data_IF_107020057233
#
_entry.id   IF_107020057233
#
_cell.length_a   1.000
_cell.length_b   1.000
_cell.length_c   1.000
_cell.angle_alpha   90.00
_cell.angle_beta   90.00
_cell.angle_gamma   90.00
#
_symmetry.space_group_name_H-M   'P 1'
#
loop_
_entity.id
_entity.type
_entity.pdbx_description
1 polymer ?
#
# COMPACT_ATOMS: atom_id res chain seq x y z
N UNK A 1 4.22 -24.28 22.09
CA UNK A 1 3.94 -24.82 20.69
C UNK A 1 4.06 -23.80 20.11
N UNK A 2 5.23 -23.23 18.99
CA UNK A 2 5.41 -21.95 18.27
C UNK A 2 4.14 -21.66 17.87
N UNK A 3 3.92 -19.99 17.82
CA UNK A 3 2.56 -19.79 17.27
C UNK A 3 2.67 -19.61 15.91
N UNK A 4 1.96 -20.11 15.25
CA UNK A 4 1.41 -20.20 13.78
C UNK A 4 1.63 -18.39 13.13
N UNK A 5 3.04 -18.80 12.10
CA UNK A 5 3.34 -17.18 11.56
C UNK A 5 1.96 -16.63 10.11
N UNK A 6 1.66 -16.10 10.46
CA UNK A 6 0.43 -15.59 9.59
C UNK A 6 1.24 -15.23 7.99
N UNK A 7 0.24 -15.40 6.91
CA UNK A 7 0.65 -14.25 5.66
C UNK A 7 -0.08 -13.36 5.46
N UNK A 8 0.50 -11.84 5.68
CA UNK A 8 0.05 -10.62 5.27
C UNK A 8 0.72 -10.53 3.79
N UNK A 9 -0.65 -10.31 2.70
CA UNK A 9 -0.15 -9.94 1.62
C UNK A 9 -0.53 -8.39 1.47
N UNK A 10 0.20 -7.29 0.73
CA UNK A 10 0.47 -6.01 0.92
C UNK A 10 -0.23 -5.64 -0.81
N UNK A 11 -1.11 -4.70 -0.50
CA UNK A 11 -0.96 -3.68 -2.14
C UNK A 11 -0.05 -2.68 -2.17
N UNK A 12 0.97 -2.69 -3.22
CA UNK A 12 1.29 -1.61 -3.40
C UNK A 12 1.39 -0.07 -3.49
N UNK A 13 0.33 0.55 -4.41
CA UNK A 13 -0.01 1.75 -4.79
C UNK A 13 -1.31 2.16 -4.18
N UNK A 14 -1.23 2.84 -3.07
CA UNK A 14 -2.64 3.38 -2.17
C UNK A 14 -2.19 2.63 -0.52
N UNK A 15 -1.14 1.81 -0.51
CA UNK A 15 -0.83 1.60 1.01
C UNK A 15 0.31 1.45 1.06
N UNK A 16 1.37 1.09 0.81
CA UNK A 16 2.77 1.60 0.62
C UNK A 16 3.55 2.69 0.28
N UNK A 17 2.85 2.84 -1.20
CA UNK A 17 3.84 3.91 -1.64
C UNK A 17 2.28 5.26 -2.69
N UNK A 18 2.73 6.54 -2.92
CA UNK A 18 2.10 7.11 -3.84
C UNK A 18 2.49 6.86 -4.95
N UNK A 19 2.28 6.92 -5.85
CA UNK A 19 2.40 6.93 -7.51
C UNK A 19 1.80 7.53 -8.18
N UNK A 20 2.19 8.90 -9.02
CA UNK A 20 1.73 9.41 -10.09
C UNK A 20 2.73 9.81 -10.75
N UNK A 21 2.19 10.28 -12.25
CA UNK A 21 2.99 9.85 -13.85
C UNK A 21 3.81 10.95 -13.82
N UNK A 22 4.58 11.21 -14.61
CA UNK A 22 5.64 12.21 -14.50
C UNK A 22 5.07 13.68 -14.94
N UNK A 23 3.87 13.67 -15.70
CA UNK A 23 3.32 14.83 -16.49
C UNK A 23 2.49 15.28 -15.53
N UNK A 24 2.02 14.67 -14.70
CA UNK A 24 0.79 14.89 -13.37
C UNK A 24 1.97 15.93 -12.22
N UNK A 25 3.16 15.29 -12.31
CA UNK A 25 4.06 15.63 -11.21
C UNK A 25 4.28 17.34 -11.37
N UNK A 26 5.12 17.37 -12.46
CA UNK A 26 4.94 18.38 -13.32
C UNK A 26 4.00 19.62 -13.13
N UNK A 27 3.16 19.41 -13.06
CA UNK A 27 1.56 20.18 -13.01
C UNK A 27 1.54 20.33 -11.29
N UNK A 28 2.04 19.46 -10.76
CA UNK A 28 2.10 19.59 -8.94
C UNK A 28 3.15 20.74 -8.92
N UNK A 29 4.45 20.87 -8.77
CA UNK A 29 5.54 20.83 -8.52
C UNK A 29 5.33 22.85 -8.43
N UNK A 30 5.03 23.15 -9.30
CA UNK A 30 4.49 25.00 -8.85
C UNK A 30 3.86 25.33 -8.14
N UNK A 31 2.80 24.63 -7.54
CA UNK A 31 1.88 24.88 -6.87
C UNK A 31 2.09 24.67 -5.10
N UNK A 32 2.92 23.22 -5.17
CA UNK A 32 3.75 22.90 -4.01
C UNK A 32 4.41 24.19 -3.46
N UNK A 33 5.36 24.60 -4.46
CA UNK A 33 5.97 26.30 -4.15
C UNK A 33 4.98 27.50 -3.92
N UNK A 34 3.83 27.67 -4.47
CA UNK A 34 3.21 28.90 -4.23
C UNK A 34 1.77 28.47 -3.17
N UNK A 35 1.39 27.47 -3.09
CA UNK A 35 0.27 27.14 -1.84
C UNK A 35 0.69 26.49 -0.68
N UNK A 36 2.01 26.56 -0.41
CA UNK A 36 3.06 25.89 0.80
C UNK A 36 4.35 25.95 0.93
N UNK A 37 4.70 27.24 0.24
CA UNK A 37 6.41 27.27 0.33
C UNK A 37 6.93 25.95 0.13
N UNK A 38 6.91 25.01 -0.45
CA UNK A 38 7.51 23.70 -0.39
C UNK A 38 8.34 23.65 -1.70
N UNK A 39 9.38 23.94 -1.79
CA UNK A 39 10.48 24.15 -2.80
C UNK A 39 10.96 22.39 -3.51
N UNK A 40 10.93 21.27 -1.98
CA UNK A 40 11.08 20.30 -2.19
C UNK A 40 10.18 19.48 -1.26
N UNK A 41 8.89 19.54 -1.37
CA UNK A 41 7.70 18.14 -0.76
C UNK A 41 8.79 16.96 -1.06
N UNK A 42 9.07 16.49 0.02
CA UNK A 42 10.01 15.27 -0.13
C UNK A 42 9.96 14.44 -1.92
N UNK A 43 11.37 14.68 -1.86
CA UNK A 43 11.65 14.05 -3.55
C UNK A 43 11.32 12.97 -3.71
N UNK A 44 10.35 13.14 -5.38
CA UNK A 44 10.30 11.39 -5.13
C UNK A 44 11.25 11.07 -5.70
N UNK A 45 11.30 9.44 -5.76
CA UNK A 45 12.26 8.66 -6.28
C UNK A 45 11.59 8.34 -7.86
N UNK A 46 12.21 8.96 -8.96
CA UNK A 46 12.23 8.28 -10.11
C UNK A 46 12.13 7.15 -10.76
N UNK A 47 11.19 6.57 -11.02
CA UNK A 47 11.02 5.00 -11.28
C UNK A 47 10.60 5.47 -13.20
N UNK A 48 10.86 5.67 -13.95
CA UNK A 48 10.79 5.24 -15.47
C UNK A 48 9.76 6.81 -15.62
N UNK A 49 8.55 6.56 -16.13
CA UNK A 49 7.82 7.32 -16.08
C UNK A 49 6.90 7.74 -14.92
N UNK A 50 7.00 7.63 -13.86
CA UNK A 50 6.80 7.95 -12.71
C UNK A 50 7.62 8.56 -11.59
N UNK A 51 7.03 9.43 -10.96
CA UNK A 51 7.29 9.71 -9.34
C UNK A 51 6.66 8.86 -8.22
N UNK A 52 7.49 8.22 -7.45
CA UNK A 52 7.01 7.50 -6.33
C UNK A 52 7.44 8.18 -5.27
N UNK A 53 6.68 8.51 -3.95
CA UNK A 53 6.71 8.50 -2.87
C UNK A 53 7.09 7.33 -1.64
N UNK A 54 7.36 6.99 -0.92
CA UNK A 54 7.79 6.14 0.31
C UNK A 54 6.49 6.50 0.85
N UNK A 55 5.53 5.60 1.58
CA UNK A 55 4.70 6.33 2.88
C UNK A 55 5.55 6.73 4.19
N UNK A 56 5.24 7.12 4.95
CA UNK A 56 6.14 7.56 6.37
C UNK A 56 6.07 6.33 7.30
N UNK A 57 7.20 6.12 7.44
CA UNK A 57 7.45 5.33 8.59
C UNK A 57 7.46 3.64 7.59
N UNK A 58 7.58 3.63 5.88
CA UNK A 58 6.98 2.09 5.74
C UNK A 58 8.22 1.25 5.55
N UNK A 59 9.57 1.88 5.84
CA UNK A 59 10.62 1.00 6.12
C UNK A 59 10.55 0.13 7.51
N UNK A 60 10.35 0.65 8.50
CA UNK A 60 10.21 0.44 10.25
C UNK A 60 9.48 -0.12 9.92
N UNK A 61 7.95 -0.04 8.96
CA UNK A 61 6.87 -0.87 9.39
C UNK A 61 6.88 -2.51 8.35
N UNK A 62 7.77 -2.26 7.11
CA UNK A 62 7.89 -3.51 6.31
C UNK A 62 8.87 -4.58 6.98
N UNK A 63 9.82 -3.98 7.77
CA UNK A 63 10.93 -4.86 8.77
C UNK A 63 10.41 -5.49 10.20
N UNK A 64 9.48 -4.88 10.57
CA UNK A 64 8.44 -5.56 11.77
C UNK A 64 7.81 -6.47 11.32
N UNK A 65 7.14 -5.79 9.89
CA UNK A 65 6.44 -7.37 9.77
C UNK A 65 7.56 -8.33 8.86
N UNK A 66 8.14 -8.16 8.29
CA UNK A 66 8.82 -9.50 8.20
C UNK A 66 9.78 -10.59 9.66
N UNK A 67 9.52 -9.60 10.67
CA UNK A 67 10.24 -9.76 11.90
C UNK A 67 8.72 -11.03 12.27
N UNK A 68 7.73 -10.49 12.31
CA UNK A 68 6.49 -11.04 12.74
C UNK A 68 5.55 -12.13 12.07
N UNK A 69 5.36 -11.79 10.74
CA UNK A 69 4.71 -12.41 9.92
C UNK A 69 5.72 -12.96 8.39
N UNK A 70 4.87 -14.06 7.92
CA UNK A 70 5.30 -14.27 6.28
C UNK A 70 4.73 -12.87 5.87
N UNK A 71 5.09 -12.11 4.92
CA UNK A 71 4.93 -10.91 4.21
C UNK A 71 5.09 -11.18 2.62
N UNK A 72 4.08 -11.08 1.78
CA UNK A 72 4.33 -10.79 0.20
C UNK A 72 3.92 -9.57 -0.05
N UNK A 73 3.95 -9.07 -1.67
CA UNK A 73 3.85 -7.71 -1.89
C UNK A 73 2.78 -8.55 -3.29
N UNK A 74 1.71 -7.56 -3.64
CA UNK A 74 1.11 -8.20 -4.78
C UNK A 74 0.38 -6.81 -4.85
N UNK A 75 1.28 -6.82 -6.70
CA UNK A 75 0.37 -4.96 -7.27
C UNK A 75 -0.35 -5.70 -8.75
N UNK A 76 -0.96 -4.80 -8.99
CA UNK A 76 -1.61 -4.59 -10.27
C UNK A 76 -1.11 -3.80 -10.97
N UNK A 77 0.16 -3.89 -11.17
CA UNK A 77 1.11 -3.39 -12.04
C UNK A 77 1.94 -4.21 -12.85
N UNK A 78 3.44 -3.80 -14.09
CA UNK A 78 3.42 -4.61 -14.92
C UNK A 78 4.72 -4.54 -14.23
N UNK A 79 5.73 -5.68 -14.35
CA UNK A 79 6.94 -6.11 -13.96
C UNK A 79 8.22 -5.46 -13.58
N UNK A 80 8.28 -4.69 -14.77
CA UNK A 80 9.28 -3.43 -14.93
C UNK A 80 8.52 -2.11 -13.73
N UNK A 81 7.52 -1.69 -13.55
CA UNK A 81 7.61 -1.10 -12.47
C UNK A 81 7.12 -1.54 -11.11
N UNK A 82 6.97 -2.95 -10.81
CA UNK A 82 7.52 -3.33 -9.21
C UNK A 82 8.46 -3.48 -8.85
N UNK A 83 10.11 -4.13 -9.63
CA UNK A 83 10.97 -4.46 -9.11
C UNK A 83 11.77 -3.39 -8.60
N UNK A 84 11.83 -2.14 -9.42
CA UNK A 84 12.25 -0.79 -8.72
C UNK A 84 11.84 -0.05 -7.63
N UNK A 85 10.62 -0.41 -7.25
CA UNK A 85 9.91 0.13 -6.04
C UNK A 85 9.88 -0.73 -4.84
N UNK A 86 10.14 -1.99 -5.19
CA UNK A 86 10.56 -2.73 -4.51
C UNK A 86 12.16 -3.00 -3.11
N UNK A 87 13.08 -2.53 -4.29
CA UNK A 87 14.34 -2.03 -3.88
C UNK A 87 13.92 -0.96 -3.25
N UNK A 88 13.00 0.73 -3.89
CA UNK A 88 13.47 0.81 -3.08
C UNK A 88 12.60 1.30 -1.39
N UNK A 89 11.96 0.12 -1.47
CA UNK A 89 11.52 -0.29 -0.12
C UNK A 89 12.16 -1.20 0.92
N UNK A 90 12.84 -2.08 0.29
CA UNK A 90 13.62 -3.01 0.98
C UNK A 90 15.00 -2.64 0.33
N UNK A 91 15.55 -1.85 0.73
CA UNK A 91 17.27 -1.54 0.09
C UNK A 91 18.07 -2.34 -0.35
N UNK A 92 18.29 -3.15 1.26
CA UNK A 92 19.32 -4.33 1.39
C UNK A 92 18.74 -5.75 0.37
N UNK A 93 19.82 -6.00 -0.40
CA UNK A 93 18.72 -7.18 -1.37
C UNK A 93 18.85 -8.08 -0.40
N UNK A 94 19.57 -8.26 0.83
CA UNK A 94 19.35 -10.04 1.46
C UNK A 94 18.12 -9.93 1.97
N UNK A 95 17.14 -8.83 2.14
CA UNK A 95 15.99 -8.72 2.67
C UNK A 95 14.53 -8.87 1.51
N UNK A 96 15.40 -8.69 0.85
CA UNK A 96 14.23 -9.04 -0.44
C UNK A 96 13.75 -10.74 -0.74
N UNK A 97 14.56 -12.09 -0.37
CA UNK A 97 14.45 -12.68 0.01
C UNK A 97 13.09 -13.27 0.66
N UNK A 98 13.38 -12.58 2.01
CA UNK A 98 12.69 -12.69 3.25
C UNK A 98 11.41 -12.61 2.86
N UNK A 99 10.70 -11.61 1.94
CA UNK A 99 9.09 -11.78 0.80
C UNK A 99 8.99 -13.57 0.69
N UNK A 100 7.58 -13.51 1.07
CA UNK A 100 7.40 -14.98 0.31
C UNK A 100 7.52 -14.88 -0.93
N UNK A 101 6.35 -13.89 -1.49
CA UNK A 101 6.72 -13.64 -3.32
C UNK A 101 6.40 -11.76 -2.93
N UNK A 102 6.20 -11.17 -4.44
CA UNK A 102 6.08 -10.25 -4.55
C UNK A 102 5.67 -9.95 -6.11
N UNK A 103 4.30 -10.10 -6.41
CA UNK A 103 3.76 -10.41 -7.90
C UNK A 103 3.26 -9.33 -8.18
N UNK A 104 3.45 -9.07 -9.73
CA UNK A 104 2.73 -8.05 -10.79
C UNK A 104 1.02 -8.80 -10.71
N UNK A 105 0.68 -7.45 -12.05
CA UNK A 105 -0.60 -7.81 -12.92
C UNK A 105 -0.61 -9.28 -13.47
N UNK A 106 0.40 -9.91 -13.97
CA UNK A 106 0.43 -10.93 -14.32
C UNK A 106 -0.32 -11.78 -13.51
N UNK A 107 -0.07 -11.82 -12.19
CA UNK A 107 -0.93 -12.69 -11.57
C UNK A 107 -2.17 -12.23 -10.91
N UNK A 108 -2.56 -11.00 -11.36
CA UNK A 108 -3.96 -10.88 -11.50
C UNK A 108 -4.53 -11.96 -11.94
N UNK A 109 -6.27 -12.16 -11.62
CA UNK A 109 -7.18 -12.11 -12.73
C UNK A 109 -7.99 -10.90 -13.20
N UNK A 110 -8.11 -11.23 -14.52
CA UNK A 110 -8.09 -9.68 -15.37
C UNK A 110 -9.33 -9.48 -15.72
N UNK A 111 -10.32 -9.25 -15.85
CA UNK A 111 -11.70 -8.74 -16.57
C UNK A 111 -11.15 -7.33 -17.29
N UNK A 112 -12.30 -6.99 -18.44
CA UNK A 112 -12.73 -5.71 -19.24
C UNK A 112 -12.83 -4.54 -18.23
N UNK A 113 -12.28 -3.46 -18.15
CA UNK A 113 -12.94 -2.16 -17.72
C UNK A 113 -14.07 -2.19 -18.90
N UNK A 114 -15.92 -2.21 -18.24
CA UNK A 114 -17.05 -1.57 -19.14
C UNK A 114 -17.12 0.17 -19.46
N UNK A 115 -16.47 0.63 -18.15
CA UNK A 115 -16.50 1.82 -17.95
C UNK A 115 -15.19 3.07 -18.02
N UNK A 116 -14.11 2.17 -19.08
CA UNK A 116 -13.19 2.36 -19.10
C UNK A 116 -13.12 3.53 -20.26
N UNK A 117 -12.76 4.98 -19.70
CA UNK A 117 -12.74 6.44 -20.55
C UNK A 117 -11.33 6.28 -21.21
N UNK A 118 -10.26 5.94 -20.45
CA UNK A 118 -8.96 5.74 -20.67
C UNK A 118 -8.42 4.81 -21.43
N UNK A 119 -8.13 4.77 -22.59
CA UNK A 119 -7.72 3.78 -23.12
C UNK A 119 -6.30 2.69 -22.67
N UNK A 120 -5.57 3.64 -22.22
CA UNK A 120 -4.44 2.57 -21.17
C UNK A 120 -4.81 1.92 -19.78
N UNK A 121 -5.98 2.00 -19.50
CA UNK A 121 -7.32 1.44 -18.31
C UNK A 121 -8.13 0.85 -18.82
N UNK A 122 -8.10 -0.13 -19.44
CA UNK A 122 -9.26 -1.11 -19.99
C UNK A 122 -9.51 -2.20 -19.50
N UNK A 123 -8.38 -2.24 -18.24
CA UNK A 123 -8.76 -3.73 -17.74
C UNK A 123 -8.80 -3.43 -16.08
N UNK A 124 -9.45 -4.54 -15.36
CA UNK A 124 -10.05 -4.59 -13.94
C UNK A 124 -8.67 -5.76 -13.76
N UNK A 125 -8.25 -5.62 -12.81
CA UNK A 125 -6.96 -6.65 -11.78
C UNK A 125 -7.58 -6.85 -10.27
N UNK A 126 -7.74 -8.25 -10.29
CA UNK A 126 -8.77 -8.73 -9.50
C UNK A 126 -7.49 -9.95 -8.64
N UNK A 127 -7.18 -9.56 -6.94
CA UNK A 127 -6.55 -10.21 -6.53
C UNK A 127 -7.36 -11.81 -5.97
N UNK A 128 -7.25 -12.79 -6.25
CA UNK A 128 -7.90 -14.09 -6.00
C UNK A 128 -6.84 -14.57 -4.83
N UNK A 129 -6.95 -15.06 -3.86
CA UNK A 129 -6.51 -15.53 -2.65
C UNK A 129 -6.27 -17.10 -3.39
N UNK A 130 -7.09 -17.60 -4.13
CA UNK A 130 -6.99 -19.14 -4.55
C UNK A 130 -5.95 -18.88 -5.69
N UNK A 131 -5.51 -18.42 -6.21
CA UNK A 131 -4.30 -18.19 -7.07
C UNK A 131 -3.04 -18.70 -5.95
N UNK A 132 -2.71 -17.76 -4.31
CA UNK A 132 -1.99 -18.00 -3.21
C UNK A 132 -2.06 -19.12 -2.70
N UNK A 133 -3.00 -19.62 -2.57
CA UNK A 133 -3.57 -20.97 -1.83
C UNK A 133 -3.24 -22.26 -2.35
N UNK A 134 -3.32 -22.06 -3.92
CA UNK A 134 -3.46 -23.71 -5.28
C UNK A 134 -1.64 -23.60 -5.35
N UNK A 135 -1.08 -22.15 -5.14
CA UNK A 135 0.63 -22.29 -5.34
C UNK A 135 1.22 -23.50 -4.70
N UNK A 136 1.48 -24.72 -4.82
CA UNK A 136 2.20 -25.59 -3.93
C UNK A 136 3.72 -24.91 -3.36
N UNK A 137 4.46 -23.84 -4.30
CA UNK A 137 5.76 -23.27 -3.86
C UNK A 137 5.32 -22.73 -2.44
N UNK A 138 3.92 -21.47 -2.58
CA UNK A 138 3.93 -20.88 -1.74
C UNK A 138 3.52 -21.29 -0.17
N UNK A 139 2.95 -22.56 -0.74
CA UNK A 139 2.24 -23.12 0.99
C UNK A 139 3.31 -24.04 1.08
N UNK A 140 4.74 -24.78 0.27
CA UNK A 140 5.79 -25.48 1.34
C UNK A 140 6.71 -24.44 1.96
N UNK A 141 6.88 -23.50 1.18
CA UNK A 141 7.72 -22.55 1.51
C UNK A 141 7.19 -21.55 3.03
N UNK A 142 5.86 -21.35 3.39
CA UNK A 142 4.84 -21.20 4.11
C UNK A 142 5.20 -21.74 5.14
N UNK A 143 4.56 -23.30 4.82
CA UNK A 143 4.31 -24.39 6.23
C UNK A 143 5.76 -24.98 6.63
N UNK A 144 7.04 -24.30 5.86
CA UNK A 144 8.30 -24.88 6.23
C UNK A 144 8.50 -24.21 7.97
N UNK A 145 8.92 -25.23 8.73
CA UNK A 145 8.88 -24.67 10.63
C UNK A 145 7.55 -24.34 11.34
N UNK A 146 6.53 -24.63 10.58
CA UNK A 146 4.93 -24.84 10.89
C UNK A 146 4.50 -25.91 11.37
N UNK A 147 3.25 -26.71 12.09
CA UNK A 147 2.77 -27.78 12.00
C UNK A 147 2.47 -27.85 10.77
N UNK A 148 2.26 -29.24 10.16
CA UNK A 148 1.80 -29.42 9.00
C UNK A 148 0.00 -29.89 8.58
N UNK A 149 -0.10 -29.65 9.51
CA UNK A 149 -2.10 -30.22 9.61
C UNK A 149 -2.93 -28.61 9.63
N UNK A 150 -2.27 -27.54 9.32
CA UNK A 150 -2.92 -26.06 8.98
C UNK A 150 -3.63 -25.46 7.83
N UNK A 151 -4.16 -24.95 7.54
CA UNK A 151 -4.56 -24.30 6.05
C UNK A 151 -4.08 -23.18 6.05
N UNK A 152 -3.03 -22.92 5.07
CA UNK A 152 -2.92 -21.25 4.76
C UNK A 152 -4.01 -20.65 4.59
N UNK A 153 -4.87 -21.01 4.12
CA UNK A 153 -6.31 -20.08 4.55
C UNK A 153 -7.25 -19.75 4.98
N UNK A 154 -6.83 -20.14 6.62
CA UNK A 154 -7.32 -19.74 7.98
C UNK A 154 -6.49 -18.85 8.25
N UNK A 155 -4.89 -18.54 7.85
CA UNK A 155 -4.06 -17.70 8.22
C UNK A 155 -3.04 -16.83 7.37
N UNK A 156 -3.99 -16.19 5.88
CA UNK A 156 -4.06 -14.99 5.06
C UNK A 156 -4.67 -13.65 5.75
N UNK A 157 -4.11 -12.69 5.72
CA UNK A 157 -4.65 -11.64 5.21
C UNK A 157 -4.22 -11.00 4.01
N UNK A 158 -4.86 -10.29 3.43
CA UNK A 158 -5.11 -9.08 2.03
C UNK A 158 -5.18 -7.66 2.91
N UNK A 159 -3.92 -7.17 2.55
CA UNK A 159 -4.34 -5.59 3.00
C UNK A 159 -3.94 -4.87 1.57
N UNK A 160 -5.69 -4.19 0.85
CA UNK A 160 -5.70 -4.08 -0.25
C UNK A 160 -6.30 -2.40 -0.23
N UNK A 161 -6.00 -1.10 -0.41
CA UNK A 161 -7.40 0.11 0.19
C UNK A 161 -8.09 0.05 -1.26
N UNK A 162 -8.08 -1.08 -2.40
CA UNK A 162 -9.16 -0.70 -2.94
C UNK A 162 -10.02 -2.72 -2.85
N UNK A 163 -11.28 -2.05 -2.14
CA UNK A 163 -12.47 -3.23 -2.47
C UNK A 163 -12.58 -4.18 -2.88
N UNK A 164 -12.82 -3.55 -4.45
CA UNK A 164 -12.84 -3.86 -5.69
C UNK A 164 -12.15 -5.08 -6.11
N UNK A 165 -10.82 -4.78 -5.86
CA UNK A 165 -9.85 -5.95 -6.19
C UNK A 165 -9.79 -6.94 -6.17
N UNK A 166 -10.37 -6.96 -4.51
CA UNK A 166 -10.29 -8.06 -3.72
C UNK A 166 -11.23 -8.82 -3.61
N UNK A 167 -12.80 -8.42 -4.10
CA UNK A 167 -14.29 -9.05 -3.97
C UNK A 167 -14.50 -10.53 -3.88
N UNK A 168 -13.77 -11.16 -4.63
CA UNK A 168 -13.74 -12.33 -5.14
C UNK A 168 -13.20 -13.77 -4.10
N UNK A 169 -12.80 -12.93 -3.16
CA UNK A 169 -12.41 -13.01 -1.88
C UNK A 169 -13.15 -13.81 -0.96
N UNK A 170 -13.12 -14.47 -0.01
CA UNK A 170 -13.72 -14.72 0.85
C UNK A 170 -14.02 -13.54 1.68
N UNK A 171 -15.02 -13.63 3.03
CA UNK A 171 -15.56 -12.44 3.92
C UNK A 171 -14.39 -12.31 5.16
N UNK A 172 -13.88 -11.56 5.64
CA UNK A 172 -12.89 -11.34 6.62
C UNK A 172 -11.53 -11.91 6.12
N UNK A 173 -11.07 -12.21 4.90
CA UNK A 173 -9.99 -12.30 4.38
C UNK A 173 -8.77 -11.10 3.75
N UNK A 174 -9.81 -10.01 4.26
CA UNK A 174 -8.89 -8.74 4.33
C UNK A 174 -9.47 -7.61 4.66
N UNK A 175 -8.31 -6.29 4.94
CA UNK A 175 -9.18 -5.10 5.39
C UNK A 175 -8.62 -4.39 4.43
N UNK A 176 -9.41 -3.04 4.32
CA UNK A 176 -8.98 -2.36 3.94
C UNK A 176 -8.74 -0.97 4.31
N UNK A 177 -7.59 -0.29 4.50
CA UNK A 177 -7.01 1.26 4.72
C UNK A 177 -7.35 1.77 3.53
N UNK A 178 -7.66 3.57 3.94
CA UNK A 178 -7.91 4.44 2.94
C UNK A 178 -6.57 4.89 2.16
N UNK A 179 -6.77 5.16 0.81
CA UNK A 179 -5.75 4.76 -0.29
C UNK A 179 -5.26 6.39 0.69
N UNK A 180 -3.67 5.64 0.60
CA UNK A 180 -3.04 6.90 1.31
C UNK A 180 -2.04 7.28 -0.12
N UNK A 181 -2.60 8.94 -0.02
CA UNK A 181 -2.00 9.63 -1.21
C UNK A 181 -1.09 10.66 -0.48
N UNK A 182 0.06 11.39 -0.67
CA UNK A 182 0.60 12.05 -0.07
C UNK A 182 0.13 13.69 -0.48
N UNK A 183 -0.10 13.40 -1.47
CA UNK A 183 -1.42 15.00 -2.28
C UNK A 183 -2.77 14.58 -3.23
N UNK A 184 -3.30 15.69 -3.24
CA UNK A 184 -4.46 15.91 -4.30
C UNK A 184 -4.20 16.61 -4.74
N UNK A 185 -4.63 16.78 -6.54
CA UNK A 185 -5.02 17.46 -7.16
C UNK A 185 -6.15 17.93 -7.69
N UNK A 186 -6.81 18.92 -7.61
CA UNK A 186 -8.05 19.00 -8.18
C UNK A 186 -8.26 19.20 -9.73
N UNK A 187 -9.30 18.77 -10.30
CA UNK A 187 -10.13 18.68 -11.39
C UNK A 187 -9.36 19.68 -12.44
N UNK A 188 -9.20 20.83 -12.13
CA UNK A 188 -8.91 22.12 -13.04
C UNK A 188 -7.40 22.44 -13.10
N UNK A 189 -6.62 21.72 -12.15
CA UNK A 189 -5.46 21.65 -12.16
C UNK A 189 -4.71 23.02 -11.40
N UNK A 190 -5.38 23.96 -10.22
CA UNK A 190 -5.42 25.16 -9.94
C UNK A 190 -4.72 24.68 -8.09
N UNK A 191 -5.51 24.01 -7.57
CA UNK A 191 -5.61 23.50 -6.33
C UNK A 191 -4.67 21.91 -5.63
N UNK A 192 -3.97 22.39 -5.27
CA UNK A 192 -3.14 21.16 -4.23
C UNK A 192 -3.57 20.81 -2.90
N UNK A 193 -3.63 19.83 -2.12
CA UNK A 193 -3.67 19.34 -0.89
C UNK A 193 -3.24 18.43 -0.61
N UNK A 194 -2.22 18.74 0.13
CA UNK A 194 -1.00 17.35 1.05
C UNK A 194 -1.77 17.19 2.44
N UNK A 195 -1.33 16.10 2.65
CA UNK A 195 -1.91 15.34 3.77
C UNK A 195 -0.74 14.58 4.77
N UNK A 196 -0.84 14.71 5.98
CA UNK A 196 0.01 13.72 6.88
C UNK A 196 -0.86 12.41 6.76
N UNK A 197 0.31 11.91 7.31
CA UNK A 197 0.13 10.35 7.34
C UNK A 197 0.49 9.98 8.10
N UNK A 198 0.34 9.03 9.50
CA UNK A 198 1.13 8.12 10.72
C UNK A 198 0.20 6.94 10.78
N UNK A 199 -0.18 6.20 9.65
CA UNK A 199 -1.13 5.21 9.46
C UNK A 199 0.59 3.67 9.76
N UNK A 200 1.56 3.92 9.71
CA UNK A 200 2.57 3.14 9.40
C UNK A 200 3.50 3.33 10.47
N UNK A 201 2.95 4.31 11.49
CA UNK A 201 4.10 4.57 12.73
C UNK A 201 3.77 3.54 13.75
N UNK A 202 4.81 3.52 14.91
CA UNK A 202 4.13 2.76 15.82
C UNK A 202 3.35 2.35 16.68
N UNK A 203 2.47 3.58 16.81
CA UNK A 203 1.48 3.87 17.36
C UNK A 203 0.57 4.14 16.09
N UNK A 204 0.55 3.68 15.14
CA UNK A 204 -0.22 4.19 14.23
C UNK A 204 -1.05 3.12 13.99
N UNK A 205 -2.75 3.48 13.72
CA UNK A 205 -3.66 2.30 13.43
C UNK A 205 -3.72 1.19 12.76
N UNK A 206 -3.10 1.30 11.35
CA UNK A 206 -2.25 -0.05 11.42
C UNK A 206 -1.60 -0.90 11.63
N UNK A 207 -0.15 -0.58 12.06
CA UNK A 207 0.44 -1.18 13.06
C UNK A 207 -0.47 -1.85 14.38
N UNK A 208 -1.33 -1.22 15.29
CA UNK A 208 -1.84 -1.08 16.39
C UNK A 208 -2.74 -2.21 16.12
N UNK A 209 -3.61 -2.43 14.96
CA UNK A 209 -3.97 -3.52 14.58
C UNK A 209 -3.35 -4.61 14.02
N UNK A 210 -2.39 -5.15 13.97
CA UNK A 210 -1.90 -6.06 13.47
C UNK A 210 -0.66 -6.64 14.51
N UNK A 211 -0.77 -5.81 15.15
CA UNK A 211 0.31 -6.23 16.76
C UNK A 211 -1.18 -6.91 17.72
N UNK A 212 -2.76 -6.68 17.11
CA UNK A 212 -3.70 -7.68 17.59
C UNK A 212 -3.93 -8.62 17.22
N UNK A 213 -3.31 -8.73 15.78
CA UNK A 213 -3.43 -9.41 15.18
C UNK A 213 -2.52 -10.76 15.28
N UNK A 214 -1.61 -10.52 15.56
CA UNK A 214 -0.03 -11.29 16.14
C UNK A 214 -0.74 -11.51 17.12
N UNK A 215 -1.44 -11.53 18.74
CA UNK A 215 -1.72 -11.76 19.38
C UNK A 215 -3.04 -12.55 19.43
N UNK A 216 -3.67 -12.42 18.50
CA UNK A 216 -4.59 -13.42 18.03
C UNK A 216 -4.45 -14.79 18.01
N UNK A 217 -5.31 -15.56 18.60
CA UNK A 217 -5.07 -17.06 19.11
C UNK A 217 -5.27 -17.56 17.65
N UNK A 218 -6.54 -17.33 17.13
CA UNK A 218 -7.37 -18.09 15.49
C UNK A 218 -7.61 -17.66 14.34
N UNK A 219 -8.47 -17.77 13.94
CA UNK A 219 -8.06 -17.61 12.19
C UNK A 219 -8.16 -16.08 12.00
N UNK A 220 -7.75 -15.92 10.78
CA UNK A 220 -8.13 -14.37 10.20
C UNK A 220 -8.70 -14.14 10.36
N UNK A 221 -10.21 -14.57 9.49
CA UNK A 221 -11.24 -14.38 9.56
C UNK A 221 -12.27 -14.16 10.74
N UNK A 222 -11.83 -14.59 11.58
CA UNK A 222 -12.57 -14.29 12.59
C UNK A 222 -11.88 -12.97 13.36
N UNK A 223 -10.58 -12.70 13.75
CA UNK A 223 -9.94 -11.82 14.16
C UNK A 223 -10.51 -10.14 13.22
N UNK A 224 -10.40 -10.20 11.59
CA UNK A 224 -10.86 -9.33 11.12
C UNK A 224 -12.58 -9.25 11.37
N UNK A 225 -13.31 -10.35 12.05
CA UNK A 225 -15.01 -10.01 11.65
C UNK A 225 -14.74 -9.37 13.11
N UNK A 226 -14.23 -9.58 14.60
CA UNK A 226 -14.32 -9.72 15.50
C UNK A 226 -13.61 -7.62 15.72
N UNK A 227 -12.73 -7.34 14.88
CA UNK A 227 -11.74 -6.36 15.12
C UNK A 227 -11.71 -5.66 13.74
N UNK A 228 -12.74 -4.90 13.14
CA UNK A 228 -12.97 -4.07 11.60
C UNK A 228 -11.78 -3.34 11.78
N UNK A 229 -11.19 -3.02 10.83
CA UNK A 229 -10.07 -2.16 10.62
C UNK A 229 -10.71 -0.92 10.02
N UNK A 230 -10.33 0.32 10.64
CA UNK A 230 -10.77 1.66 10.85
C UNK A 230 -9.45 2.41 10.72
N UNK A 231 -9.46 3.38 9.60
CA UNK A 231 -8.46 3.74 9.37
C UNK A 231 -8.33 5.18 9.35
N UNK A 232 -8.03 6.18 10.38
CA UNK A 232 -8.04 7.04 10.74
C UNK A 232 -8.04 8.20 9.81
N UNK A 233 -8.89 9.44 10.38
CA UNK A 233 -9.56 10.23 9.22
C UNK A 233 -8.33 10.72 8.59
N UNK A 234 -8.52 11.81 7.48
CA UNK A 234 -7.43 12.05 6.57
C UNK A 234 -7.09 13.46 6.75
N UNK A 235 -5.99 14.04 6.96
CA UNK A 235 -5.66 15.38 7.56
C UNK A 235 -4.31 15.67 6.75
N UNK A 236 -5.32 17.48 6.63
CA UNK A 236 -4.76 18.15 5.28
C UNK A 236 -4.13 19.44 6.29
N UNK A 237 -2.70 19.37 5.44
CA UNK A 237 -1.62 20.70 5.90
C UNK A 237 -2.49 21.71 5.88
N UNK A 238 -2.40 22.76 6.59
CA UNK A 238 -3.01 23.88 6.66
C UNK A 238 -1.73 24.52 5.43
N UNK A 239 -2.48 25.11 4.24
CA UNK A 239 -1.56 26.25 3.31
C UNK A 239 -0.77 27.50 3.77
N UNK A 240 -0.03 27.72 3.46
CA UNK A 240 1.16 28.81 4.17
C UNK A 240 -0.09 29.75 3.39
N UNK A 241 -0.04 31.03 4.42
CA UNK A 241 -1.52 32.36 3.64
C UNK A 241 -0.20 32.78 2.59
N UNK A 242 -0.33 33.23 1.77
CA UNK A 242 0.41 34.21 0.78
C UNK A 242 0.23 35.50 1.33
N UNK A 243 1.16 35.63 1.89
CA UNK A 243 1.94 37.15 2.69
C UNK A 243 1.81 37.99 1.56
N UNK A 244 0.51 38.24 1.85
CA UNK A 244 -0.39 39.76 1.27
C UNK A 244 1.49 40.68 1.18
N UNK A 245 1.41 41.55 -0.12
CA UNK A 245 2.72 42.20 -0.01
C UNK A 245 1.89 43.40 0.32
N UNK A 246 2.21 43.92 1.57
CA UNK A 246 1.33 45.15 1.95
C UNK A 246 2.35 46.32 1.88
N UNK A 247 2.24 46.57 0.31
CA UNK A 247 2.97 47.92 -0.52
C UNK A 247 2.41 49.04 0.77
N UNK A 248 3.52 48.78 1.66
CA UNK A 248 3.25 50.37 2.23
C UNK A 248 4.12 51.28 1.35
N UNK A 249 3.54 51.62 0.69
CA UNK A 249 3.73 52.99 0.35
C UNK A 249 3.09 53.79 1.97
N UNK A 250 4.04 54.29 2.71
CA UNK A 250 4.34 55.59 3.38
C UNK A 250 5.45 55.67 3.55
#
# INVERSE_FOLDING_TARGET
MSKIKRLIILDLNGLLIHRVHKSLYVKCKPLFEEQYNLRNLQRPERKGNFAVWLRPNVKEFLEWLLKHFHVAIWSSVLYHNIAPIVEALLPDEHERPRLLFWWNQEHCFTEDNPTAIDPTNTKLFFKRLTSVWDTVDINERWLMNQPSNIDLRDHTLLIDDNKLKVRDNPIHTAIHPRTWKLFELNDDNTDIKIYKDKVLENDGQLMKWLEGLLEWNGTVSEYVEKHPYIDPPLEEIEKEPNNSWSSGWD
#
